data_IF_672113015807
#
_entry.id   IF_672113015807
#
_cell.length_a   1.000
_cell.length_b   1.000
_cell.length_c   1.000
_cell.angle_alpha   90.00
_cell.angle_beta   90.00
_cell.angle_gamma   90.00
#
_symmetry.space_group_name_H-M   'P 1'
#
loop_
_entity.id
_entity.type
_entity.pdbx_description
1 polymer ?
#
# COMPACT_ATOMS: atom_id res chain seq x y z
N UNK A 1 -16.21 5.54 -27.45
CA UNK A 1 -14.79 4.69 -27.25
C UNK A 1 -14.14 4.22 -26.24
N UNK A 2 -13.31 5.84 -25.70
CA UNK A 2 -12.55 6.27 -24.94
C UNK A 2 -12.74 6.34 -23.59
N UNK A 3 -14.47 6.40 -23.59
CA UNK A 3 -14.83 6.23 -22.21
C UNK A 3 -14.96 5.01 -21.94
N UNK A 4 -15.26 3.90 -22.28
CA UNK A 4 -15.85 2.50 -21.96
C UNK A 4 -14.49 1.71 -21.26
N UNK A 5 -13.02 2.05 -22.36
CA UNK A 5 -11.48 1.59 -21.36
C UNK A 5 -11.48 1.90 -20.51
N UNK A 6 -11.66 3.38 -19.97
CA UNK A 6 -10.93 4.13 -19.16
C UNK A 6 -12.03 3.82 -17.80
N UNK A 7 -13.61 3.44 -17.98
CA UNK A 7 -14.41 2.61 -17.33
C UNK A 7 -13.99 1.47 -16.43
N UNK A 8 -13.01 0.52 -17.67
CA UNK A 8 -12.89 -0.78 -17.08
C UNK A 8 -11.19 -1.05 -16.43
N UNK A 9 -10.37 0.50 -16.83
CA UNK A 9 -9.29 0.44 -16.21
C UNK A 9 -9.40 0.95 -14.98
N UNK A 10 -10.30 1.70 -14.54
CA UNK A 10 -10.89 2.43 -13.51
C UNK A 10 -11.28 1.33 -12.01
N UNK A 11 -12.05 0.35 -12.81
CA UNK A 11 -12.74 -0.70 -12.06
C UNK A 11 -11.37 -1.54 -11.86
N UNK A 12 -10.71 -2.34 -12.79
CA UNK A 12 -9.50 -3.04 -12.65
C UNK A 12 -8.42 -2.56 -11.88
N UNK A 13 -8.08 -1.40 -12.15
CA UNK A 13 -7.64 -0.39 -10.61
C UNK A 13 -7.98 -0.24 -9.56
N UNK A 14 -9.15 -0.35 -8.93
CA UNK A 14 -9.61 0.24 -7.88
C UNK A 14 -9.84 -1.44 -7.03
N UNK A 15 -10.24 -2.56 -7.84
CA UNK A 15 -10.71 -3.67 -7.12
C UNK A 15 -9.02 -4.52 -7.12
N UNK A 16 -7.74 -4.43 -8.00
CA UNK A 16 -6.66 -5.21 -7.68
C UNK A 16 -6.40 -3.79 -6.34
N UNK A 17 -6.49 -2.66 -6.52
CA UNK A 17 -5.47 -2.16 -5.55
C UNK A 17 -6.00 -2.74 -4.17
N UNK A 18 -7.40 -2.60 -4.15
CA UNK A 18 -8.22 -3.06 -2.76
C UNK A 18 -7.27 -4.23 -2.31
N UNK A 19 -7.17 -5.35 -3.27
CA UNK A 19 -7.05 -6.59 -2.69
C UNK A 19 -5.35 -6.32 -2.22
N UNK A 20 -4.50 -5.69 -2.81
CA UNK A 20 -2.91 -5.23 -2.69
C UNK A 20 -2.79 -4.68 -1.64
N UNK A 21 -3.69 -3.52 -1.45
CA UNK A 21 -4.21 -3.23 0.15
C UNK A 21 -4.21 -3.87 1.09
N UNK A 22 -5.19 -4.96 0.98
CA UNK A 22 -5.76 -5.56 2.23
C UNK A 22 -4.81 -6.76 2.59
N UNK A 23 -4.22 -7.33 1.44
CA UNK A 23 -3.06 -8.61 1.61
C UNK A 23 -1.58 -7.77 2.19
N UNK A 24 -1.35 -6.70 1.82
CA UNK A 24 0.23 -6.03 1.53
C UNK A 24 -0.18 -5.25 3.46
N UNK A 25 -1.21 -5.20 4.01
CA UNK A 25 -1.54 -4.67 5.59
C UNK A 25 -1.45 -6.21 5.91
N UNK A 26 -1.41 -7.19 6.05
CA UNK A 26 -1.74 -8.33 6.74
C UNK A 26 -0.35 -8.88 6.77
N UNK A 27 0.24 -8.80 5.74
CA UNK A 27 1.24 -9.05 5.18
C UNK A 27 2.66 -8.54 6.28
N UNK A 28 2.59 -7.14 5.75
CA UNK A 28 4.00 -6.29 6.72
C UNK A 28 3.30 -6.58 8.20
N UNK A 29 2.36 -6.69 8.52
CA UNK A 29 1.82 -6.99 9.97
C UNK A 29 2.91 -7.89 10.60
N UNK A 30 2.45 -9.31 9.66
CA UNK A 30 3.02 -10.60 9.99
C UNK A 30 4.76 -10.79 9.76
N UNK A 31 4.98 -9.82 9.09
CA UNK A 31 6.60 -10.19 9.47
C UNK A 31 7.44 -9.21 9.74
N UNK A 32 6.11 -7.79 10.45
CA UNK A 32 7.11 -7.54 11.80
C UNK A 32 6.86 -8.22 13.11
N UNK A 33 5.60 -8.82 12.68
CA UNK A 33 5.33 -9.75 14.26
C UNK A 33 6.65 -10.73 14.32
N UNK A 34 6.65 -11.14 12.85
CA UNK A 34 7.73 -12.83 12.56
C UNK A 34 9.07 -11.99 13.68
N UNK A 35 9.59 -11.23 12.77
CA UNK A 35 11.06 -10.56 13.01
C UNK A 35 11.44 -9.61 14.67
N UNK A 36 10.20 -9.47 15.09
CA UNK A 36 10.33 -8.81 15.95
C UNK A 36 10.65 -10.01 16.97
N UNK A 37 9.56 -10.73 16.87
CA UNK A 37 9.20 -12.06 18.10
C UNK A 37 9.82 -12.96 18.10
N UNK A 38 10.00 -14.04 17.25
CA UNK A 38 11.03 -15.44 17.00
C UNK A 38 12.70 -14.63 17.15
N UNK A 39 12.88 -15.29 18.52
CA UNK A 39 14.50 -15.46 18.83
C UNK A 39 15.27 -15.78 18.14
N UNK A 40 15.32 -16.27 17.35
CA UNK A 40 15.77 -17.17 16.05
C UNK A 40 16.10 -15.18 14.68
N UNK A 41 15.47 -14.54 14.95
CA UNK A 41 15.86 -13.05 13.75
C UNK A 41 16.26 -12.27 14.50
N UNK A 42 16.51 -12.14 16.15
CA UNK A 42 16.86 -11.06 16.70
C UNK A 42 18.09 -10.90 16.76
N UNK A 43 19.36 -11.51 16.56
CA UNK A 43 20.41 -11.24 16.07
C UNK A 43 21.62 -10.96 15.03
N UNK A 44 20.08 -11.57 14.11
CA UNK A 44 20.33 -11.09 12.70
C UNK A 44 19.92 -9.63 11.80
N UNK A 45 21.11 -9.35 11.35
CA UNK A 45 21.16 -7.81 11.08
C UNK A 45 20.08 -7.73 9.24
N UNK A 46 20.28 -8.92 8.98
CA UNK A 46 19.29 -8.74 7.67
C UNK A 46 17.63 -8.84 7.94
N UNK A 47 17.25 -8.84 9.54
CA UNK A 47 15.96 -9.29 10.06
C UNK A 47 15.50 -8.09 10.42
N UNK A 48 16.41 -7.18 10.93
CA UNK A 48 16.25 -5.53 11.39
C UNK A 48 16.00 -4.90 9.98
N UNK A 49 16.78 -4.76 8.95
CA UNK A 49 16.29 -4.48 7.80
C UNK A 49 15.16 -4.61 6.75
N UNK A 50 14.76 -5.88 7.29
CA UNK A 50 13.74 -6.35 6.40
C UNK A 50 12.40 -6.35 7.38
N UNK A 51 12.62 -5.85 8.97
CA UNK A 51 11.25 -5.33 9.35
C UNK A 51 10.93 -3.48 9.14
N UNK A 52 12.58 -3.00 9.12
CA UNK A 52 12.26 -1.45 8.85
C UNK A 52 11.76 -1.73 7.71
N UNK A 53 11.75 -2.17 6.05
CA UNK A 53 11.40 -2.14 5.25
C UNK A 53 9.81 -2.26 5.34
N UNK A 54 9.48 -3.34 6.01
CA UNK A 54 7.95 -4.21 6.30
C UNK A 54 7.75 -2.99 6.98
N UNK A 55 8.23 -2.08 7.71
CA UNK A 55 7.15 -0.62 8.47
C UNK A 55 7.62 0.42 7.75
N UNK A 56 8.11 0.57 6.81
CA UNK A 56 7.82 1.56 5.71
C UNK A 56 7.44 1.39 4.57
N UNK A 57 6.91 -0.48 3.95
CA UNK A 57 5.92 -0.83 3.21
C UNK A 57 4.31 -0.25 3.83
N UNK A 58 4.35 -0.48 5.00
CA UNK A 58 3.43 -0.37 5.78
C UNK A 58 2.98 1.14 5.65
N UNK A 59 3.33 1.82 6.06
CA UNK A 59 3.19 3.00 5.97
C UNK A 59 2.99 3.92 4.90
N UNK A 60 3.69 3.27 4.06
CA UNK A 60 3.34 3.52 2.12
C UNK A 60 2.02 3.15 1.92
N UNK A 61 1.30 1.82 2.27
CA UNK A 61 0.25 1.55 1.93
C UNK A 61 -0.95 2.63 2.71
N UNK A 62 -0.95 2.69 3.56
CA UNK A 62 -1.34 3.96 4.83
C UNK A 62 -1.80 5.10 4.26
N UNK A 63 -0.92 5.56 3.32
CA UNK A 63 -0.61 6.88 2.95
C UNK A 63 -1.20 6.75 1.61
N UNK A 64 -0.97 6.05 0.88
CA UNK A 64 -1.72 5.91 -0.71
C UNK A 64 -3.03 5.49 -0.30
N UNK A 65 -3.61 4.45 0.57
CA UNK A 65 -4.93 4.53 0.93
C UNK A 65 -6.01 5.68 1.65
N UNK A 66 -5.09 6.47 2.56
CA UNK A 66 -5.69 7.82 2.85
C UNK A 66 -6.14 8.57 1.26
N UNK A 67 -5.22 8.79 0.54
CA UNK A 67 -4.86 9.66 -0.55
C UNK A 67 -6.08 9.48 -1.50
N UNK A 68 -6.46 7.72 -1.48
CA UNK A 68 -7.39 7.51 -2.36
C UNK A 68 -8.59 7.90 -1.62
N UNK A 69 -8.85 7.84 -0.36
CA UNK A 69 -10.18 8.41 0.28
C UNK A 69 -10.27 9.82 -0.02
N UNK A 70 -9.11 10.83 0.07
CA UNK A 70 -9.47 11.95 0.01
C UNK A 70 -9.96 12.14 -1.07
N UNK A 71 -9.40 11.49 -2.35
CA UNK A 71 -9.74 11.65 -4.23
C UNK A 71 -11.21 11.50 -4.12
N UNK A 72 -11.33 10.46 -2.93
CA UNK A 72 -13.47 9.63 -3.23
C UNK A 72 -14.13 10.14 -2.83
N UNK A 73 -13.77 11.57 -2.04
CA UNK A 73 -14.71 12.12 -0.84
C UNK A 73 -14.46 13.50 -1.88
N UNK A 74 -13.64 14.24 -1.91
CA UNK A 74 -13.43 15.57 -2.23
C UNK A 74 -13.80 15.55 -3.99
N UNK A 75 -13.04 14.58 -4.80
CA UNK A 75 -13.66 14.55 -6.25
C UNK A 75 -12.44 15.12 -7.29
N UNK A 76 -11.76 15.79 -6.18
CA UNK A 76 -10.64 16.28 -6.66
C UNK A 76 -9.09 15.70 -6.63
N UNK A 77 -8.39 15.47 -7.79
CA UNK A 77 -7.80 14.37 -8.25
C UNK A 77 -6.13 15.61 -8.07
N UNK A 78 -5.87 16.29 -6.90
CA UNK A 78 -4.89 17.26 -7.28
C UNK A 78 -3.03 16.40 -7.41
N UNK A 79 -3.33 15.16 -7.76
CA UNK A 79 -2.19 14.25 -8.31
C UNK A 79 -1.91 14.34 -9.44
N UNK A 80 -3.33 14.32 -10.79
CA UNK A 80 -3.56 14.83 -11.86
C UNK A 80 -2.74 16.43 -12.05
N UNK A 81 -3.05 17.03 -11.86
CA UNK A 81 -2.55 18.68 -11.40
C UNK A 81 -1.13 18.94 -10.76
N UNK A 82 -0.02 18.17 -10.50
CA UNK A 82 1.05 18.15 -10.27
C UNK A 82 2.16 17.75 -11.34
N UNK A 83 1.51 17.39 -12.87
CA UNK A 83 1.90 16.95 -13.80
C UNK A 83 1.75 18.03 -14.96
N UNK A 84 1.11 19.03 -14.73
CA UNK A 84 1.10 20.19 -15.71
C UNK A 84 1.77 21.58 -15.08
#
# INVERSE_FOLDING_TARGET
>A
MSSTILNFATKYSLYSGTIICSLGIVGNVINVLIFTQLKVFRDNRCAFYLTIESIFNFLYMLFGISVNILISIYGDDETGRSLI
#
